data_IF_084386929899
#
_entry.id   IF_084386929899
#
_cell.length_a   1.000
_cell.length_b   1.000
_cell.length_c   1.000
_cell.angle_alpha   90.00
_cell.angle_beta   90.00
_cell.angle_gamma   90.00
#
_symmetry.space_group_name_H-M   'P 1'
#
loop_
_entity.id
_entity.type
_entity.pdbx_description
1 polymer ?
#
# COMPACT_ATOMS: atom_id res chain seq x y z
N UNK A 1 25.13 -24.50 -22.04
CA UNK A 1 25.89 -24.02 -22.29
C UNK A 1 26.21 -23.38 -23.48
N UNK A 2 26.00 -24.47 -24.68
CA UNK A 2 26.45 -23.77 -26.19
C UNK A 2 25.74 -22.82 -26.89
N UNK A 3 24.96 -22.38 -26.56
CA UNK A 3 24.15 -21.27 -27.55
C UNK A 3 24.65 -19.95 -27.36
N UNK A 4 24.87 -19.78 -25.57
CA UNK A 4 25.79 -18.23 -25.24
C UNK A 4 26.76 -18.52 -25.87
N UNK A 5 27.88 -19.71 -25.87
CA UNK A 5 28.88 -19.80 -26.72
C UNK A 5 28.82 -18.71 -27.98
N UNK A 6 28.11 -19.57 -28.55
CA UNK A 6 27.74 -19.24 -30.17
C UNK A 6 27.61 -18.04 -30.59
N UNK A 7 26.73 -17.18 -29.52
CA UNK A 7 26.03 -16.06 -29.74
C UNK A 7 27.38 -15.04 -29.14
N UNK A 8 28.56 -15.19 -28.61
CA UNK A 8 29.41 -14.41 -28.07
C UNK A 8 30.23 -14.58 -29.36
N UNK A 9 30.89 -16.05 -29.47
CA UNK A 9 31.40 -16.10 -31.22
C UNK A 9 30.88 -15.17 -32.45
N UNK A 10 29.42 -15.41 -32.47
CA UNK A 10 29.26 -14.27 -33.53
C UNK A 10 29.28 -13.05 -32.96
N UNK A 11 29.28 -12.33 -32.02
CA UNK A 11 29.13 -10.96 -31.71
C UNK A 11 30.67 -10.55 -31.95
N UNK A 12 31.65 -11.03 -31.99
CA UNK A 12 33.03 -11.09 -31.82
C UNK A 12 33.46 -11.17 -33.08
N UNK A 13 33.05 -12.20 -34.36
CA UNK A 13 33.13 -12.41 -35.65
C UNK A 13 33.12 -11.45 -36.73
N UNK A 14 31.18 -10.96 -36.21
CA UNK A 14 30.47 -10.23 -36.96
C UNK A 14 30.83 -8.93 -36.49
N UNK A 15 30.92 -8.32 -35.58
CA UNK A 15 30.74 -7.43 -34.86
C UNK A 15 29.03 -7.03 -34.89
N UNK A 16 28.18 -7.96 -34.20
CA UNK A 16 26.93 -8.02 -34.32
C UNK A 16 26.32 -7.62 -32.78
N UNK A 17 25.25 -7.03 -32.99
CA UNK A 17 24.79 -6.97 -31.67
C UNK A 17 23.90 -8.21 -31.48
N UNK A 18 24.18 -8.75 -30.33
CA UNK A 18 23.05 -10.48 -30.02
C UNK A 18 23.01 -9.78 -28.73
N UNK A 19 21.71 -10.47 -28.09
CA UNK A 19 20.90 -10.75 -27.40
C UNK A 19 20.06 -11.68 -27.00
N UNK A 20 20.00 -12.71 -25.79
CA UNK A 20 19.50 -13.93 -25.99
C UNK A 20 18.52 -13.85 -24.36
N UNK A 21 17.50 -14.08 -24.76
CA UNK A 21 16.55 -14.42 -23.40
C UNK A 21 16.09 -15.59 -22.97
N UNK A 22 16.27 -16.97 -22.37
CA UNK A 22 15.75 -18.13 -22.41
C UNK A 22 15.06 -18.30 -21.00
N UNK A 23 14.41 -18.85 -21.25
CA UNK A 23 13.06 -19.33 -19.97
C UNK A 23 13.42 -20.95 -19.72
N UNK A 24 13.58 -21.25 -19.04
CA UNK A 24 13.48 -22.74 -18.40
C UNK A 24 12.33 -23.28 -18.26
N UNK A 25 12.20 -24.38 -18.20
CA UNK A 25 10.78 -25.13 -17.94
C UNK A 25 10.54 -24.91 -16.07
N UNK A 26 11.68 -24.84 -15.39
CA UNK A 26 11.89 -24.34 -14.43
C UNK A 26 11.64 -22.83 -13.93
N UNK A 27 10.73 -21.91 -15.00
CA UNK A 27 10.77 -20.60 -14.90
C UNK A 27 12.40 -19.67 -14.39
N UNK A 28 13.50 -20.51 -14.69
CA UNK A 28 14.21 -19.61 -14.20
C UNK A 28 14.50 -18.81 -15.82
N UNK A 29 15.12 -17.62 -15.65
CA UNK A 29 15.41 -16.80 -16.48
C UNK A 29 16.95 -16.72 -16.56
N UNK A 30 17.48 -16.91 -18.19
CA UNK A 30 19.08 -17.02 -18.08
C UNK A 30 18.69 -15.82 -19.57
N UNK A 31 20.19 -14.93 -18.83
CA UNK A 31 20.49 -13.99 -19.93
C UNK A 31 21.80 -13.52 -20.83
N UNK A 32 21.37 -13.36 -21.97
CA UNK A 32 23.17 -12.58 -22.27
C UNK A 32 22.85 -11.32 -23.57
N UNK A 33 23.64 -10.67 -23.29
CA UNK A 33 23.74 -9.40 -24.19
C UNK A 33 25.21 -8.98 -24.99
N UNK A 34 25.70 -8.67 -25.73
CA UNK A 34 26.51 -8.17 -25.92
C UNK A 34 27.06 -6.95 -25.58
N UNK A 35 28.78 -7.14 -24.76
CA UNK A 35 29.14 -6.27 -24.39
C UNK A 35 28.89 -4.51 -24.72
N UNK A 36 28.66 -4.15 -26.00
CA UNK A 36 28.44 -3.05 -26.15
C UNK A 36 27.24 -2.39 -26.66
N UNK A 37 25.91 -3.39 -25.90
CA UNK A 37 24.90 -2.66 -25.55
C UNK A 37 24.37 -3.21 -24.52
N UNK A 38 23.40 -3.10 -24.03
CA UNK A 38 21.98 -3.28 -22.92
C UNK A 38 20.95 -4.09 -23.18
N UNK A 39 20.31 -4.90 -22.48
CA UNK A 39 19.62 -5.56 -23.29
C UNK A 39 18.11 -4.55 -23.21
N UNK A 40 17.76 -3.29 -22.53
CA UNK A 40 17.23 -2.85 -23.09
C UNK A 40 17.24 -2.03 -24.31
N UNK A 41 18.35 -1.09 -24.58
CA UNK A 41 18.94 -0.75 -25.94
C UNK A 41 18.30 -1.41 -26.91
N UNK A 42 18.51 -3.15 -26.72
CA UNK A 42 17.77 -4.36 -28.23
C UNK A 42 16.56 -4.61 -28.17
N UNK A 43 15.97 -4.49 -26.70
CA UNK A 43 14.29 -4.49 -26.97
C UNK A 43 13.88 -2.87 -27.55
N UNK A 44 14.45 -2.11 -27.27
CA UNK A 44 13.98 -0.79 -27.83
C UNK A 44 13.92 -0.45 -29.70
N UNK A 45 15.64 -1.03 -30.02
CA UNK A 45 15.47 -1.36 -31.35
C UNK A 45 14.97 -2.29 -32.14
N UNK A 46 14.74 -3.50 -31.53
CA UNK A 46 13.50 -4.17 -31.77
C UNK A 46 12.19 -3.56 -32.11
N UNK A 47 11.65 -2.68 -30.98
CA UNK A 47 10.60 -2.15 -31.00
C UNK A 47 9.94 -1.02 -32.33
N UNK A 48 11.10 -0.66 -32.82
CA UNK A 48 11.50 0.04 -32.94
C UNK A 48 11.22 -0.20 -34.82
N UNK A 49 12.24 -1.29 -34.79
CA UNK A 49 11.81 -1.97 -36.40
C UNK A 49 10.72 -2.71 -36.56
N UNK A 50 10.17 -3.40 -36.12
CA UNK A 50 8.94 -3.99 -35.90
C UNK A 50 7.78 -3.36 -35.92
N UNK A 51 8.17 -2.17 -35.28
CA UNK A 51 7.24 -1.52 -34.97
C UNK A 51 5.96 -2.03 -33.59
N UNK A 52 5.95 -3.15 -32.87
CA UNK A 52 5.67 -3.22 -31.84
C UNK A 52 6.02 -3.05 -30.51
N UNK A 53 5.36 -2.58 -30.10
CA UNK A 53 5.02 -1.65 -28.87
C UNK A 53 4.66 -2.98 -27.45
N UNK A 54 5.86 -3.55 -27.15
CA UNK A 54 6.15 -4.63 -25.67
C UNK A 54 5.54 -3.85 -24.59
N UNK A 55 5.90 -2.62 -24.71
CA UNK A 55 5.05 -1.96 -23.52
C UNK A 55 3.62 -2.08 -23.10
N UNK A 56 2.72 -1.85 -24.17
CA UNK A 56 1.27 -1.77 -24.08
C UNK A 56 0.86 -1.91 -23.36
N UNK A 57 0.61 -3.88 -23.34
CA UNK A 57 -0.33 -4.53 -22.73
C UNK A 57 0.16 -4.20 -20.83
N UNK A 58 1.28 -4.25 -21.02
CA UNK A 58 1.33 -4.04 -19.29
C UNK A 58 1.00 -2.46 -18.36
N UNK A 59 1.61 -1.82 -19.59
CA UNK A 59 1.08 -0.33 -19.27
C UNK A 59 -0.38 -0.04 -19.08
N UNK A 60 -0.90 -0.37 -20.52
CA UNK A 60 -2.77 -0.61 -19.99
C UNK A 60 -2.95 -0.84 -18.81
N UNK A 61 -2.62 -2.20 -18.74
CA UNK A 61 -2.80 -3.16 -17.17
C UNK A 61 -2.35 -2.34 -15.73
N UNK A 62 -1.45 -1.46 -15.72
CA UNK A 62 -1.01 -0.67 -15.01
C UNK A 62 -1.69 0.69 -14.76
N UNK A 63 -2.01 1.52 -15.79
CA UNK A 63 -2.75 2.29 -15.97
C UNK A 63 -4.23 2.08 -15.31
N UNK A 64 -5.05 1.05 -16.08
CA UNK A 64 -5.94 0.80 -15.33
C UNK A 64 -6.13 0.44 -14.36
N UNK A 65 -4.99 0.11 -13.02
CA UNK A 65 -4.97 -0.21 -12.09
C UNK A 65 -4.98 0.99 -11.44
N UNK A 66 -4.20 1.88 -11.43
CA UNK A 66 -3.66 3.17 -11.39
C UNK A 66 -5.12 4.33 -11.20
N UNK A 67 -6.35 3.97 -12.44
CA UNK A 67 -7.08 4.77 -12.22
C UNK A 67 -8.41 4.39 -11.57
N UNK A 68 -8.31 2.74 -11.36
CA UNK A 68 -9.40 1.93 -10.40
C UNK A 68 -8.71 3.06 -8.83
N UNK A 69 -7.39 2.90 -8.54
CA UNK A 69 -6.97 3.33 -7.14
C UNK A 69 -7.36 4.62 -7.05
N UNK A 70 -7.07 5.52 -7.87
CA UNK A 70 -7.30 7.04 -8.11
C UNK A 70 -8.81 7.22 -7.62
N UNK A 71 -9.67 6.41 -8.12
CA UNK A 71 -11.18 6.52 -8.18
C UNK A 71 -11.69 6.05 -7.20
N UNK A 72 -10.89 4.84 -5.96
CA UNK A 72 -11.01 4.68 -4.80
C UNK A 72 -10.93 5.90 -3.74
N UNK A 73 -9.55 6.44 -3.93
CA UNK A 73 -8.73 7.53 -3.10
C UNK A 73 -9.83 8.80 -3.00
N UNK A 74 -10.12 9.25 -4.46
CA UNK A 74 -10.97 10.44 -4.46
C UNK A 74 -12.24 10.30 -3.69
N UNK A 75 -13.43 8.71 -3.93
CA UNK A 75 -14.26 8.33 -3.46
C UNK A 75 -14.13 8.34 -1.34
N UNK A 76 -13.04 7.77 -1.14
CA UNK A 76 -12.29 7.69 0.23
C UNK A 76 -12.67 9.66 1.17
N UNK A 77 -11.88 10.25 0.18
CA UNK A 77 -11.32 11.51 0.62
C UNK A 77 -12.85 12.12 0.45
N UNK A 78 -13.82 11.80 -0.67
CA UNK A 78 -15.32 12.57 -0.74
C UNK A 78 -15.77 11.89 0.64
N UNK A 79 -16.30 11.06 0.61
CA UNK A 79 -16.45 10.30 2.60
C UNK A 79 -15.92 10.74 3.87
N UNK A 80 -14.57 10.95 3.74
CA UNK A 80 -14.23 12.07 4.69
C UNK A 80 -14.73 13.44 5.03
N UNK A 81 -14.39 14.40 3.81
CA UNK A 81 -15.34 15.15 3.74
C UNK A 81 -16.78 15.81 4.35
N UNK A 82 -17.42 14.62 3.48
CA UNK A 82 -18.72 14.77 3.89
C UNK A 82 -19.36 14.06 5.70
N UNK A 83 -18.58 13.07 6.24
CA UNK A 83 -18.21 13.16 7.72
C UNK A 83 -18.06 14.50 8.50
N UNK A 84 -17.20 14.85 8.44
CA UNK A 84 -16.88 16.63 8.59
C UNK A 84 -17.80 17.84 8.16
N UNK A 85 -18.78 16.98 7.53
CA UNK A 85 -19.79 18.21 7.06
C UNK A 85 -19.48 18.97 5.98
N UNK A 86 -18.58 18.90 5.11
CA UNK A 86 -18.54 19.63 3.88
C UNK A 86 -19.00 18.49 2.21
N UNK A 87 -19.20 19.09 1.43
CA UNK A 87 -20.06 18.52 0.10
C UNK A 87 -21.14 17.89 0.50
N UNK A 88 -22.00 18.51 1.28
CA UNK A 88 -23.46 17.56 1.76
C UNK A 88 -24.28 17.87 0.86
N UNK A 89 -24.32 18.73 -0.37
CA UNK A 89 -25.41 19.66 -1.22
C UNK A 89 -25.28 18.12 -2.68
N UNK A 90 -24.19 17.29 -2.32
CA UNK A 90 -24.28 15.91 -3.44
C UNK A 90 -24.97 14.83 -2.54
N UNK A 91 -25.53 14.87 -1.80
CA UNK A 91 -26.25 13.67 -0.98
C UNK A 91 -27.87 13.95 -1.02
N UNK A 92 -28.76 13.17 -1.41
CA UNK A 92 -30.12 13.12 -1.59
C UNK A 92 -30.65 12.83 0.50
N UNK A 93 -31.62 13.29 0.64
CA UNK A 93 -32.32 13.27 2.09
C UNK A 93 -32.28 11.88 2.94
N UNK A 94 -31.91 10.85 2.22
CA UNK A 94 -31.93 9.64 2.47
C UNK A 94 -30.61 9.22 2.83
N UNK A 95 -29.45 9.54 2.07
CA UNK A 95 -28.20 9.50 2.41
C UNK A 95 -27.54 10.15 3.27
N UNK A 96 -28.27 11.47 3.54
CA UNK A 96 -28.03 12.21 4.65
C UNK A 96 -28.28 11.74 6.19
N UNK A 97 -29.32 11.11 5.80
CA UNK A 97 -30.07 10.29 6.90
C UNK A 97 -29.18 9.33 7.44
N UNK A 98 -28.40 8.62 7.05
CA UNK A 98 -27.58 7.43 6.58
C UNK A 98 -26.43 7.97 7.44
N UNK A 99 -25.46 9.28 6.99
CA UNK A 99 -24.92 9.66 7.34
C UNK A 99 -24.81 10.53 8.82
N UNK A 100 -25.72 10.92 9.03
CA UNK A 100 -26.29 11.00 10.62
C UNK A 100 -26.51 10.38 11.56
N UNK A 101 -26.91 8.70 10.86
CA UNK A 101 -27.25 7.73 11.94
C UNK A 101 -25.83 7.05 12.25
N UNK A 102 -24.84 6.94 10.49
CA UNK A 102 -23.41 6.08 11.20
C UNK A 102 -22.98 7.47 12.06
N UNK A 103 -23.02 8.92 11.89
CA UNK A 103 -22.10 9.20 13.10
C UNK A 103 -22.89 9.38 14.17
N UNK A 104 -23.85 9.26 14.59
CA UNK A 104 -24.00 8.99 15.78
C UNK A 104 -23.65 7.86 16.45
N UNK A 105 -23.98 6.70 15.65
CA UNK A 105 -23.64 5.53 16.39
C UNK A 105 -22.11 5.34 16.63
N UNK A 106 -21.11 6.04 15.47
CA UNK A 106 -19.74 5.85 15.87
C UNK A 106 -19.38 7.05 16.79
N UNK A 107 -20.46 7.88 17.39
CA UNK A 107 -19.64 9.00 18.67
C UNK A 107 -20.14 8.02 19.82
N UNK A 108 -21.81 7.80 19.74
CA UNK A 108 -21.47 6.85 21.11
C UNK A 108 -20.68 5.77 21.57
N UNK A 109 -20.11 5.00 20.23
CA UNK A 109 -18.91 3.59 20.48
C UNK A 109 -17.93 4.49 21.17
N UNK A 110 -17.24 6.01 20.87
CA UNK A 110 -15.99 6.50 21.11
C UNK A 110 -16.74 7.07 22.26
N UNK A 111 -17.69 8.01 22.86
CA UNK A 111 -17.75 8.17 24.10
C UNK A 111 -18.09 6.65 25.21
N UNK A 112 -18.63 5.93 24.69
CA UNK A 112 -18.49 4.30 25.66
C UNK A 112 -16.90 4.13 26.28
N UNK A 113 -16.35 3.98 25.15
CA UNK A 113 -14.77 3.66 24.96
C UNK A 113 -13.76 4.78 26.24
N UNK A 114 -14.04 5.71 26.07
CA UNK A 114 -13.45 6.88 26.74
C UNK A 114 -13.78 7.02 28.48
N UNK A 115 -15.51 6.69 28.84
CA UNK A 115 -16.04 6.67 29.53
C UNK A 115 -15.26 5.24 30.50
N UNK A 116 -15.31 4.18 30.11
CA UNK A 116 -14.60 3.11 30.19
C UNK A 116 -13.17 2.69 30.36
N UNK A 117 -12.88 3.81 29.87
CA UNK A 117 -11.10 4.39 29.94
C UNK A 117 -10.98 5.52 31.30
N UNK A 118 -11.57 6.35 31.33
CA UNK A 118 -11.71 7.23 32.69
C UNK A 118 -12.48 6.52 34.15
N UNK A 119 -13.62 5.42 33.94
CA UNK A 119 -13.67 4.59 34.94
C UNK A 119 -12.16 4.13 35.25
N UNK A 120 -11.87 3.12 34.43
CA UNK A 120 -10.38 2.46 35.24
C UNK A 120 -9.19 3.35 35.63
N UNK A 121 -9.19 4.50 35.02
CA UNK A 121 -8.22 5.59 35.50
C UNK A 121 -8.62 5.59 36.86
N UNK A 122 -9.73 6.15 37.01
CA UNK A 122 -10.57 6.19 38.56
C UNK A 122 -10.43 4.94 39.39
N UNK A 123 -11.00 4.11 38.96
CA UNK A 123 -10.30 2.67 40.21
C UNK A 123 -9.19 2.53 40.26
N UNK A 124 -7.93 2.69 39.23
CA UNK A 124 -6.50 2.64 39.50
C UNK A 124 -5.92 3.69 40.62
N UNK A 125 -6.49 4.81 40.32
CA UNK A 125 -5.93 6.10 41.34
C UNK A 125 -6.72 5.82 42.80
N UNK A 126 -7.76 5.71 42.78
CA UNK A 126 -8.55 4.82 44.27
C UNK A 126 -7.61 3.78 44.72
N UNK A 127 -7.53 2.51 44.10
CA UNK A 127 -6.66 1.47 45.03
C UNK A 127 -5.26 2.03 45.07
N UNK A 128 -4.90 2.77 44.65
CA UNK A 128 -3.52 3.26 45.18
C UNK A 128 -3.58 3.91 46.47
N UNK A 129 -4.94 4.98 46.34
CA UNK A 129 -4.61 6.13 47.54
C UNK A 129 -5.03 4.87 48.64
N UNK A 130 -6.08 4.09 48.68
CA UNK A 130 -6.79 3.13 49.69
C UNK A 130 -4.84 2.39 50.05
N UNK A 131 -4.91 2.01 49.42
CA UNK A 131 -3.13 1.34 49.42
C UNK A 131 -2.13 1.94 50.59
N UNK A 132 -2.10 3.44 50.34
CA UNK A 132 -1.00 4.29 50.76
C UNK A 132 -1.70 4.88 52.36
N UNK A 133 -3.08 4.80 52.24
CA UNK A 133 -3.86 5.32 53.81
C UNK A 133 -3.48 3.96 54.71
N UNK A 134 -3.62 3.02 53.97
CA UNK A 134 -3.46 1.65 54.85
C UNK A 134 -2.40 1.63 55.09
N UNK A 135 -1.06 2.01 54.43
CA UNK A 135 0.30 1.88 54.77
C UNK A 135 0.68 2.63 55.54
N UNK A 136 0.27 4.08 55.72
CA UNK A 136 0.05 5.40 56.81
C UNK A 136 -0.66 5.22 58.17
N UNK A 137 -1.62 4.40 58.12
CA UNK A 137 -2.06 4.17 59.30
C UNK A 137 -0.89 3.05 60.43
N UNK A 138 -0.04 1.94 59.07
CA UNK A 138 0.45 0.70 59.86
C UNK A 138 1.71 1.50 59.99
N UNK A 139 2.25 2.45 59.83
CA UNK A 139 3.51 3.75 60.13
C UNK A 139 3.35 4.26 61.51
N UNK A 140 2.31 4.96 61.40
CA UNK A 140 2.03 5.91 62.53
C UNK A 140 1.33 5.24 63.39
N UNK A 141 0.94 3.98 63.73
CA UNK A 141 0.77 3.21 64.72
C UNK A 141 1.91 2.54 65.56
N UNK A 142 3.32 2.62 64.97
CA UNK A 142 4.41 2.20 65.04
C UNK A 142 5.06 3.43 65.98
N UNK A 143 4.65 4.20 66.08
CA UNK A 143 5.15 5.23 66.79
C UNK A 143 4.10 5.86 68.27
#
# INVERSE_FOLDING_TARGET
>A
AGIIKKAKELTVLCDAHVSLILFSSTHKLFEYCSPTTTMKKMIDRYQQVTGTNLWDSHYESMQKEFNKLKEKNERLRKSIRQRIGEDLDELNHSELCGLEQNLSEALKKIRLTLENKIKRQIDTCRKKVNGLSRSNVYFVGMD
#
